data_IF_446892084832
#
_entry.id   IF_446892084832
#
_cell.length_a   1.000
_cell.length_b   1.000
_cell.length_c   1.000
_cell.angle_alpha   90.00
_cell.angle_beta   90.00
_cell.angle_gamma   90.00
#
_symmetry.space_group_name_H-M   'P 1'
#
loop_
_entity.id
_entity.type
_entity.pdbx_description
1 polymer ?
#
# COMPACT_ATOMS: atom_id res chain seq x y z
N UNK A 1 -27.35 -43.06 19.45
CA UNK A 1 -27.02 -41.55 19.74
C UNK A 1 -25.45 -41.08 19.73
N UNK A 2 -24.78 -41.61 19.78
CA UNK A 2 -22.90 -41.23 19.31
C UNK A 2 -23.19 -40.70 18.45
N UNK A 3 -23.75 -41.49 16.99
CA UNK A 3 -23.08 -40.90 15.61
C UNK A 3 -24.12 -39.64 15.25
N UNK A 4 -25.01 -39.39 15.81
CA UNK A 4 -25.56 -37.66 15.51
C UNK A 4 -24.85 -36.56 15.85
N UNK A 5 -23.93 -36.75 17.11
CA UNK A 5 -23.32 -35.82 18.03
C UNK A 5 -21.64 -35.71 17.42
N UNK A 6 -21.31 -36.92 16.53
CA UNK A 6 -20.26 -37.06 15.89
C UNK A 6 -20.39 -36.25 14.04
N UNK A 7 -21.84 -36.41 13.74
CA UNK A 7 -22.39 -35.45 12.72
C UNK A 7 -22.03 -33.92 13.07
N UNK A 8 -22.68 -33.74 13.79
CA UNK A 8 -23.06 -32.43 14.61
C UNK A 8 -21.61 -31.80 14.90
N UNK A 9 -20.81 -32.23 15.09
CA UNK A 9 -19.32 -31.43 15.68
C UNK A 9 -18.70 -31.51 14.41
N UNK A 10 -18.48 -32.52 13.11
CA UNK A 10 -17.82 -32.06 12.33
C UNK A 10 -18.34 -30.86 11.31
N UNK A 11 -19.96 -30.68 11.35
CA UNK A 11 -20.52 -29.46 10.85
C UNK A 11 -20.29 -28.23 11.19
N UNK A 12 -20.15 -28.22 12.41
CA UNK A 12 -19.27 -27.00 13.63
C UNK A 12 -17.75 -27.10 12.83
N UNK A 13 -17.26 -27.72 12.95
CA UNK A 13 -15.55 -27.44 12.59
C UNK A 13 -15.66 -26.68 11.32
N UNK A 14 -16.07 -27.51 10.25
CA UNK A 14 -16.44 -27.13 8.72
C UNK A 14 -16.53 -25.69 8.47
N UNK A 15 -18.07 -25.22 9.00
CA UNK A 15 -18.33 -24.27 9.54
C UNK A 15 -17.30 -22.93 9.92
N UNK A 16 -16.73 -23.00 10.87
CA UNK A 16 -15.80 -22.71 11.21
C UNK A 16 -14.18 -22.40 10.77
N UNK A 17 -14.29 -23.19 9.94
CA UNK A 17 -12.69 -23.11 8.79
C UNK A 17 -13.58 -22.10 7.23
N UNK A 18 -14.68 -22.45 7.16
CA UNK A 18 -15.73 -21.14 5.72
C UNK A 18 -15.20 -19.97 6.22
N UNK A 19 -15.84 -19.93 8.00
CA UNK A 19 -15.95 -18.61 8.23
C UNK A 19 -14.38 -17.79 8.50
N UNK A 20 -13.14 -18.63 8.79
CA UNK A 20 -12.08 -18.91 9.11
C UNK A 20 -11.33 -18.17 7.44
N UNK A 21 -11.63 -18.74 6.35
CA UNK A 21 -11.34 -19.12 5.77
C UNK A 21 -11.66 -17.67 4.63
N UNK A 22 -13.04 -16.99 5.13
CA UNK A 22 -14.04 -15.60 4.46
C UNK A 22 -13.22 -14.39 5.05
N UNK A 23 -12.55 -14.62 6.73
CA UNK A 23 -12.07 -13.57 7.25
C UNK A 23 -10.52 -13.51 6.97
N UNK A 24 -9.71 -13.87 6.35
CA UNK A 24 -8.59 -14.34 5.67
C UNK A 24 -8.80 -13.35 4.18
N UNK A 25 -9.42 -13.86 3.72
CA UNK A 25 -9.81 -12.94 2.34
C UNK A 25 -10.43 -11.52 2.63
N UNK A 26 -11.12 -11.11 3.36
CA UNK A 26 -11.22 -9.77 3.97
C UNK A 26 -10.00 -9.00 4.15
N UNK A 27 -9.46 -9.55 4.72
CA UNK A 27 -7.90 -9.34 5.05
C UNK A 27 -6.97 -8.82 3.67
N UNK A 28 -7.24 -9.41 2.69
CA UNK A 28 -6.54 -9.04 1.25
C UNK A 28 -6.91 -7.96 0.89
N UNK A 29 -8.43 -7.79 1.02
CA UNK A 29 -9.25 -6.50 0.24
C UNK A 29 -9.14 -5.38 0.54
N UNK A 30 -7.93 -4.84 1.36
CA UNK A 30 -7.79 -3.24 1.82
C UNK A 30 -6.33 -2.77 0.71
N UNK A 31 -5.48 -3.12 -0.02
CA UNK A 31 -4.74 -2.79 -0.71
C UNK A 31 -4.91 -3.05 -2.18
N UNK A 32 -6.60 -3.36 -2.73
CA UNK A 32 -7.08 -3.17 -3.99
C UNK A 32 -6.89 -1.96 -4.50
N UNK A 33 -6.90 -1.74 -5.73
CA UNK A 33 -6.55 -0.57 -6.79
C UNK A 33 -7.38 1.07 -5.90
N UNK A 34 -8.67 0.57 -6.58
CA UNK A 34 -9.97 1.15 -6.31
C UNK A 34 -10.06 1.51 -4.40
N UNK A 35 -9.36 0.21 -3.62
CA UNK A 35 -9.96 0.94 -2.27
C UNK A 35 -8.58 1.74 -2.08
N UNK A 36 -7.36 1.41 -2.17
CA UNK A 36 -6.53 2.73 -1.98
C UNK A 36 -6.91 4.32 -3.04
N UNK A 37 -7.13 4.07 -3.99
CA UNK A 37 -7.83 5.50 -4.45
C UNK A 37 -9.00 6.49 -3.50
N UNK A 38 -9.79 5.44 -3.31
CA UNK A 38 -11.03 5.95 -2.36
C UNK A 38 -10.84 7.00 -1.10
N UNK A 39 -9.52 6.06 -0.30
CA UNK A 39 -9.08 6.42 1.12
C UNK A 39 -8.53 7.66 0.62
N UNK A 40 -7.50 7.72 -0.23
CA UNK A 40 -6.36 8.56 -0.30
C UNK A 40 -7.41 9.79 -0.49
N UNK A 41 -8.69 9.50 -1.88
CA UNK A 41 -9.51 10.25 -2.07
C UNK A 41 -10.23 11.31 -0.79
N UNK A 42 -11.22 10.33 -0.21
CA UNK A 42 -11.69 10.58 0.68
C UNK A 42 -10.99 11.63 1.78
N UNK A 43 -9.42 10.97 2.17
CA UNK A 43 -9.07 12.26 2.69
C UNK A 43 -7.93 13.39 1.97
N UNK A 44 -9.00 13.26 1.27
CA UNK A 44 -8.19 14.97 0.30
C UNK A 44 -6.90 15.28 -0.46
N UNK A 45 -6.75 13.64 -0.54
CA UNK A 45 -5.51 13.79 -1.49
C UNK A 45 -6.08 13.77 -3.05
N UNK A 46 -5.16 14.42 -4.14
CA UNK A 46 -5.29 14.31 -5.14
C UNK A 46 -4.44 12.99 -5.72
N UNK A 47 -4.95 12.40 -6.91
CA UNK A 47 -4.55 11.59 -7.56
C UNK A 47 -4.34 11.66 -8.82
N UNK A 48 -3.30 11.13 -9.21
CA UNK A 48 -2.50 10.57 -10.80
C UNK A 48 -2.54 9.50 -11.19
N UNK A 49 -2.43 9.20 -12.56
CA UNK A 49 -1.64 7.70 -12.75
C UNK A 49 -0.20 8.13 -13.75
N UNK A 50 0.66 7.05 -12.92
CA UNK A 50 1.68 7.68 -13.72
C UNK A 50 1.97 6.24 -14.41
N UNK A 51 2.84 6.76 -15.73
CA UNK A 51 3.72 5.41 -15.95
C UNK A 51 5.26 4.98 -15.86
N UNK A 52 5.89 5.73 -14.56
CA UNK A 52 6.92 5.26 -14.12
C UNK A 52 7.16 6.15 -12.61
N UNK A 53 7.83 5.56 -11.79
CA UNK A 53 8.12 6.89 -10.76
C UNK A 53 9.83 7.07 -11.01
N UNK A 54 10.35 8.08 -10.53
CA UNK A 54 11.85 8.47 -10.10
C UNK A 54 12.79 7.11 -9.43
N UNK A 55 11.71 6.68 -8.95
CA UNK A 55 12.73 4.96 -8.20
C UNK A 55 12.23 4.21 -8.97
N UNK A 56 11.90 3.79 -10.19
CA UNK A 56 11.58 2.53 -10.88
C UNK A 56 11.82 3.17 -12.41
N UNK A 57 11.90 4.19 -13.01
CA UNK A 57 12.37 4.45 -14.09
C UNK A 57 13.21 3.88 -15.00
N UNK A 58 14.55 3.41 -14.45
CA UNK A 58 15.85 2.51 -15.01
C UNK A 58 15.36 1.11 -14.40
N UNK A 59 15.13 0.02 -15.73
CA UNK A 59 14.85 -1.21 -15.16
C UNK A 59 13.43 -1.73 -15.05
N UNK A 60 12.15 -0.68 -15.04
CA UNK A 60 11.24 -0.46 -15.40
C UNK A 60 10.73 -2.15 -16.43
N UNK A 61 11.34 -1.83 -17.38
CA UNK A 61 11.14 -2.41 -18.36
C UNK A 61 11.40 -4.28 -18.61
N UNK A 62 12.40 -4.40 -17.49
CA UNK A 62 12.88 -5.78 -17.27
C UNK A 62 11.26 -6.55 -15.63
N UNK A 63 10.55 -5.59 -15.23
CA UNK A 63 9.47 -6.04 -14.59
C UNK A 63 8.32 -5.46 -14.87
N UNK A 64 7.50 -6.35 -14.25
CA UNK A 64 6.02 -6.07 -14.50
C UNK A 64 5.37 -5.36 -13.41
N UNK A 65 5.26 -4.78 -13.74
CA UNK A 65 4.31 -3.17 -12.99
C UNK A 65 3.23 -2.83 -13.34
N UNK A 66 2.07 -2.82 -13.23
CA UNK A 66 0.96 -2.57 -13.61
C UNK A 66 0.72 -1.76 -13.68
N UNK A 67 0.23 -0.91 -12.42
CA UNK A 67 -0.67 0.44 -12.34
C UNK A 67 0.64 1.05 -11.13
N UNK A 68 0.09 2.64 -11.21
CA UNK A 68 0.81 3.42 -11.07
C UNK A 68 0.03 4.81 -10.11
N UNK A 69 -0.10 5.05 -9.00
CA UNK A 69 -0.97 5.65 -8.72
C UNK A 69 0.60 6.86 -7.65
N UNK A 70 -0.16 8.01 -8.43
CA UNK A 70 1.20 8.93 -7.42
C UNK A 70 -0.07 9.89 -6.84
N UNK A 71 0.01 10.13 -5.80
CA UNK A 71 -0.79 10.77 -4.98
C UNK A 71 0.08 12.23 -4.33
N UNK A 72 -0.98 13.70 -3.76
CA UNK A 72 -0.09 14.63 -3.42
C UNK A 72 -1.32 14.92 -2.55
N UNK A 73 -1.11 15.40 -1.40
CA UNK A 73 -1.90 16.45 -0.35
C UNK A 73 -1.02 17.81 0.40
N UNK A 74 -1.33 18.74 0.29
CA UNK A 74 -0.63 19.91 1.21
C UNK A 74 -1.13 19.49 2.99
N UNK A 75 -0.18 19.80 3.22
CA UNK A 75 -0.22 19.40 5.03
C UNK A 75 0.24 20.91 5.24
N UNK A 76 -0.07 21.52 6.72
CA UNK A 76 0.55 22.60 7.23
C UNK A 76 1.06 22.05 8.20
N UNK A 77 2.91 22.26 7.57
CA UNK A 77 4.10 22.45 8.66
C UNK A 77 4.46 23.46 9.44
N UNK A 78 5.06 23.40 11.28
CA UNK A 78 5.85 24.68 11.49
C UNK A 78 7.11 24.19 11.30
N UNK A 79 7.78 25.06 10.02
CA UNK A 79 9.65 25.27 9.98
C UNK A 79 10.02 26.30 10.18
N UNK A 80 11.13 26.31 11.24
CA UNK A 80 11.66 27.64 12.22
C UNK A 80 10.82 28.46 12.44
N UNK A 81 9.56 27.81 13.18
CA UNK A 81 7.86 28.52 13.84
C UNK A 81 7.60 29.43 12.91
N UNK A 82 7.44 29.24 11.75
CA UNK A 82 6.55 29.34 10.86
C UNK A 82 5.76 28.37 10.35
N UNK A 83 4.49 28.30 10.44
CA UNK A 83 3.28 27.66 9.20
C UNK A 83 3.64 27.95 7.86
N UNK A 84 4.10 26.65 7.29
CA UNK A 84 4.09 26.59 6.07
C UNK A 84 3.28 25.60 5.51
N UNK A 85 2.46 25.73 3.90
CA UNK A 85 1.72 25.06 3.35
C UNK A 85 3.25 24.36 2.82
N UNK A 86 3.00 22.98 2.82
CA UNK A 86 3.85 21.96 1.92
C UNK A 86 2.89 20.67 1.50
N UNK A 87 3.67 20.78 -0.24
CA UNK A 87 2.92 19.22 -0.55
C UNK A 87 3.42 18.11 -0.23
N UNK A 88 3.03 17.18 -0.32
CA UNK A 88 3.75 15.80 0.64
C UNK A 88 3.02 14.54 -1.00
N UNK A 89 3.52 13.85 -1.05
CA UNK A 89 3.59 12.85 -2.39
C UNK A 89 3.37 11.48 -1.77
N UNK A 90 3.01 10.39 -2.30
CA UNK A 90 2.76 9.31 -2.13
C UNK A 90 2.84 8.51 -3.48
N UNK A 91 3.80 7.30 -4.05
CA UNK A 91 3.57 6.30 -4.79
C UNK A 91 3.27 5.31 -4.73
N UNK A 92 2.61 4.99 -5.26
CA UNK A 92 1.68 2.87 -4.87
C UNK A 92 2.05 2.56 -6.01
N UNK A 93 2.51 1.30 -6.41
CA UNK A 93 3.07 0.55 -7.17
C UNK A 93 2.60 -0.61 -7.21
N UNK A 94 1.18 -1.38 -8.19
CA UNK A 94 0.91 -2.15 -8.42
C UNK A 94 2.06 -3.22 -9.55
N UNK A 95 2.86 -4.56 -8.66
CA UNK A 95 3.52 -5.01 -9.05
C UNK A 95 2.12 -6.68 -10.10
N UNK A 96 2.57 -7.05 -11.20
CA UNK A 96 2.20 -8.01 -11.58
C UNK A 96 2.65 -9.99 -10.70
N UNK A 97 3.94 -9.67 -10.40
CA UNK A 97 4.47 -10.81 -9.43
C UNK A 97 5.62 -10.08 -8.40
N UNK A 98 5.85 -11.13 -7.78
CA UNK A 98 6.18 -10.94 -6.48
C UNK A 98 7.90 -10.83 -6.90
N UNK A 99 8.51 -11.05 -7.77
CA UNK A 99 9.68 -10.91 -7.69
C UNK A 99 9.78 -9.50 -8.06
N UNK A 100 8.98 -8.49 -8.91
CA UNK A 100 8.64 -6.95 -9.72
C UNK A 100 8.05 -6.51 -8.37
N UNK A 101 7.65 -7.00 -7.20
CA UNK A 101 7.26 -6.15 -5.96
C UNK A 101 9.18 -5.74 -5.13
N UNK A 102 9.61 -6.88 -5.13
CA UNK A 102 10.42 -7.22 -4.26
C UNK A 102 11.57 -5.93 -4.76
N UNK A 103 11.72 -6.41 -6.24
CA UNK A 103 12.10 -4.94 -7.20
C UNK A 103 12.08 -3.46 -6.60
N UNK A 104 10.85 -3.30 -7.10
CA UNK A 104 10.29 -2.15 -6.66
C UNK A 104 10.47 -1.46 -5.46
N UNK A 105 10.63 -2.37 -3.93
CA UNK A 105 10.52 -2.04 -2.69
C UNK A 105 11.60 -1.76 -2.78
N UNK A 106 13.02 -2.73 -3.19
CA UNK A 106 14.33 -2.25 -3.34
C UNK A 106 14.95 -0.74 -3.48
N UNK A 107 14.22 -0.87 -4.63
CA UNK A 107 14.66 0.59 -5.33
C UNK A 107 13.86 1.68 -4.54
N UNK A 108 12.66 1.78 -3.60
CA UNK A 108 11.95 2.60 -3.17
C UNK A 108 13.10 3.04 -1.91
N UNK A 109 13.41 1.74 -1.38
CA UNK A 109 14.57 2.11 -0.11
C UNK A 109 15.75 2.58 -0.27
N UNK A 110 16.33 2.13 -1.09
CA UNK A 110 17.41 2.61 -2.09
C UNK A 110 17.18 4.46 -1.95
N UNK A 111 16.21 4.68 -3.11
CA UNK A 111 16.02 5.92 -3.28
C UNK A 111 15.88 6.98 -2.06
N UNK A 112 14.77 6.83 -1.32
CA UNK A 112 14.71 6.95 0.23
C UNK A 112 16.04 7.35 0.89
N UNK A 113 16.43 6.45 0.75
CA UNK A 113 18.09 6.34 1.54
C UNK A 113 19.05 7.17 1.12
N UNK A 114 18.93 7.24 -0.78
CA UNK A 114 20.03 8.49 -1.41
C UNK A 114 19.41 9.85 -1.18
N UNK A 115 18.46 10.09 -0.82
CA UNK A 115 17.62 11.38 -0.65
C UNK A 115 17.29 11.83 0.84
N UNK A 116 17.48 11.05 2.02
CA UNK A 116 17.28 11.21 3.20
C UNK A 116 17.31 12.52 3.80
N UNK A 117 17.31 13.56 3.28
CA UNK A 117 17.73 14.57 3.60
C UNK A 117 16.69 15.92 2.96
N UNK A 118 16.36 14.92 2.14
CA UNK A 118 15.15 16.30 1.34
C UNK A 118 13.95 15.11 1.76
N UNK A 119 13.81 14.25 1.75
CA UNK A 119 12.36 13.20 2.20
C UNK A 119 12.26 12.85 2.95
N UNK A 120 12.05 14.10 4.15
CA UNK A 120 11.62 13.78 5.48
C UNK A 120 10.14 13.27 5.51
N UNK A 121 10.66 12.43 6.22
CA UNK A 121 9.29 11.75 6.71
C UNK A 121 8.45 10.88 5.56
N UNK A 122 9.62 10.12 4.42
CA UNK A 122 9.04 9.52 4.05
C UNK A 122 9.77 7.90 4.01
N UNK A 123 8.73 6.90 3.86
CA UNK A 123 8.49 5.75 4.15
C UNK A 123 8.56 4.94 3.14
N UNK A 124 9.09 3.73 3.01
CA UNK A 124 8.68 2.09 1.80
C UNK A 124 8.08 1.18 3.00
N UNK A 125 6.65 1.24 2.14
CA UNK A 125 5.91 -0.14 3.13
C UNK A 125 5.79 -1.54 1.76
N UNK A 126 5.38 -2.70 1.83
CA UNK A 126 5.17 -4.17 0.96
C UNK A 126 4.11 -4.56 1.74
N UNK A 127 3.09 -4.40 0.72
CA UNK A 127 1.98 -5.48 0.83
C UNK A 127 1.79 -6.49 0.06
N UNK A 128 2.21 -7.65 0.16
CA UNK A 128 2.06 -8.59 -1.26
C UNK A 128 3.19 -8.14 -2.30
N UNK A 129 1.93 -7.71 -3.36
CA UNK A 129 2.95 -7.08 -4.25
C UNK A 129 2.59 -5.81 -4.78
N UNK A 130 1.64 -4.99 -3.61
CA UNK A 130 2.20 -3.49 -3.96
C UNK A 130 3.31 -2.73 -2.86
N UNK A 131 3.86 -1.65 -3.20
CA UNK A 131 4.72 -1.36 -3.01
C UNK A 131 4.48 0.61 -2.52
N UNK A 132 4.10 0.64 -1.44
CA UNK A 132 4.13 1.87 -1.29
C UNK A 132 5.29 2.81 -0.76
N UNK A 133 5.83 4.01 -1.53
CA UNK A 133 6.45 5.03 -1.25
C UNK A 133 6.47 6.41 -1.50
N UNK A 134 6.49 7.09 0.19
CA UNK A 134 6.27 8.53 0.08
C UNK A 134 6.38 8.86 2.11
N UNK A 135 4.97 9.66 1.66
CA UNK A 135 5.05 10.46 3.32
C UNK A 135 4.36 9.83 3.98
N UNK A 136 4.90 9.55 4.89
CA UNK A 136 4.29 8.62 5.95
C UNK A 136 2.53 8.44 6.40
N UNK A 137 2.46 9.76 6.42
CA UNK A 137 0.84 10.05 6.80
C UNK A 137 -0.35 9.54 5.53
N UNK A 138 0.63 10.06 3.86
CA UNK A 138 0.01 9.69 3.50
C UNK A 138 -0.39 7.74 2.83
N UNK A 139 0.75 7.21 3.35
CA UNK A 139 1.31 6.15 3.17
C UNK A 139 -0.03 5.58 4.16
N UNK A 140 -0.25 5.80 5.43
CA UNK A 140 -1.04 5.37 6.51
C UNK A 140 -2.40 5.38 5.71
N UNK A 141 -2.83 6.44 5.21
CA UNK A 141 -4.07 6.67 4.56
C UNK A 141 -4.44 5.52 4.00
N UNK A 142 -3.58 5.10 2.96
CA UNK A 142 -3.77 4.16 1.85
C UNK A 142 -3.85 2.64 2.30
N UNK A 143 -2.77 2.56 3.63
CA UNK A 143 -2.91 1.51 3.71
C UNK A 143 -4.61 1.46 5.03
N UNK A 144 -5.22 2.43 5.14
CA UNK A 144 -6.68 2.43 6.38
C UNK A 144 -6.62 2.76 7.64
N UNK A 145 -5.13 3.59 7.68
CA UNK A 145 -4.67 3.90 9.36
C UNK A 145 -5.40 5.73 9.49
#
# INVERSE_FOLDING_TARGET
>A
MKKKRIALSMICVLMICVLLSSLTACLKIGMRQENVEKKLTENGATIRYERNTPMTKDGQSDHKLQDLIYSTKTYTETVDGVEKEVEKELYVIFAGDDASAAWAEERCKSYVSENAETLVGWETYRYDRVVLCGYYKLLAVARGY
#
